data_IF_194388990499
#
_entry.id   IF_194388990499
#
_cell.length_a   1.000
_cell.length_b   1.000
_cell.length_c   1.000
_cell.angle_alpha   90.00
_cell.angle_beta   90.00
_cell.angle_gamma   90.00
#
_symmetry.space_group_name_H-M   'P 1'
#
loop_
_entity.id
_entity.type
_entity.pdbx_description
1 polymer ?
#
# COMPACT_ATOMS: atom_id res chain seq x y z
N UNK A 1 -14.50 -44.92 -36.13
CA UNK A 1 -15.14 -44.31 -34.67
C UNK A 1 -13.84 -43.95 -33.94
N UNK A 2 -13.30 -44.84 -33.39
CA UNK A 2 -12.09 -44.92 -32.66
C UNK A 2 -10.93 -43.48 -33.02
N UNK A 3 -11.25 -43.66 -34.34
CA UNK A 3 -9.53 -42.14 -34.59
C UNK A 3 -10.20 -41.06 -34.40
N UNK A 4 -11.62 -41.09 -34.79
CA UNK A 4 -12.37 -39.23 -34.57
C UNK A 4 -12.51 -39.08 -32.88
N UNK A 5 -12.69 -39.69 -32.01
CA UNK A 5 -12.63 -39.98 -30.47
C UNK A 5 -10.76 -40.06 -29.39
N UNK A 6 -9.90 -40.60 -30.18
CA UNK A 6 -8.97 -40.21 -29.82
C UNK A 6 -8.36 -38.72 -30.61
N UNK A 7 -8.64 -37.74 -31.64
CA UNK A 7 -8.27 -36.97 -31.93
C UNK A 7 -8.81 -35.75 -31.24
N UNK A 8 -10.03 -35.60 -31.00
CA UNK A 8 -10.86 -35.27 -29.73
C UNK A 8 -10.35 -35.45 -28.69
N UNK A 9 -9.71 -36.34 -28.07
CA UNK A 9 -8.81 -36.29 -27.05
C UNK A 9 -7.97 -35.28 -26.75
N UNK A 10 -6.74 -35.61 -27.84
CA UNK A 10 -5.86 -35.21 -27.99
C UNK A 10 -5.88 -33.05 -28.04
N UNK A 11 -7.10 -33.21 -28.83
CA UNK A 11 -7.36 -31.53 -28.88
C UNK A 11 -7.89 -30.92 -27.82
N UNK A 12 -8.36 -31.86 -26.53
CA UNK A 12 -8.90 -31.15 -25.09
C UNK A 12 -7.89 -31.41 -24.30
N UNK A 13 -6.82 -32.14 -24.72
CA UNK A 13 -5.55 -32.19 -23.72
C UNK A 13 -4.37 -31.32 -24.17
N UNK A 14 -4.91 -30.97 -25.28
CA UNK A 14 -3.60 -29.92 -26.34
C UNK A 14 -4.24 -28.25 -25.73
N UNK A 15 -5.31 -27.73 -25.67
CA UNK A 15 -6.66 -26.87 -25.20
C UNK A 15 -6.29 -26.98 -23.45
N UNK A 16 -6.44 -28.23 -23.10
CA UNK A 16 -6.23 -27.97 -21.22
C UNK A 16 -4.79 -27.45 -21.08
N UNK A 17 -3.58 -28.21 -22.19
CA UNK A 17 -2.03 -27.61 -21.36
C UNK A 17 -2.44 -26.34 -22.00
N UNK A 18 -3.33 -25.58 -22.82
CA UNK A 18 -2.23 -24.31 -23.58
C UNK A 18 -3.27 -23.57 -22.71
N UNK A 19 -4.51 -23.60 -21.52
CA UNK A 19 -5.18 -22.95 -20.89
C UNK A 19 -4.55 -23.34 -19.46
N UNK A 20 -3.68 -24.50 -18.92
CA UNK A 20 -2.59 -25.02 -18.33
C UNK A 20 -1.46 -24.74 -18.63
N UNK A 21 -0.82 -23.53 -19.35
CA UNK A 21 0.00 -22.75 -19.07
C UNK A 21 -0.70 -22.08 -17.70
N UNK A 22 -0.13 -22.65 -17.01
CA UNK A 22 0.16 -21.52 -15.50
C UNK A 22 0.46 -20.10 -16.20
N UNK A 23 0.27 -19.32 -15.32
CA UNK A 23 0.77 -18.21 -15.03
C UNK A 23 1.89 -18.29 -14.68
N UNK A 24 3.12 -18.46 -15.98
CA UNK A 24 4.24 -18.88 -15.49
C UNK A 24 4.90 -17.43 -14.24
N UNK A 25 4.33 -17.31 -13.00
CA UNK A 25 4.56 -16.25 -12.30
C UNK A 25 6.24 -15.40 -13.05
N UNK A 26 5.58 -14.41 -13.15
CA UNK A 26 6.77 -13.34 -14.09
C UNK A 26 8.04 -13.32 -12.77
N UNK A 27 9.03 -13.23 -13.07
CA UNK A 27 10.03 -13.52 -12.13
C UNK A 27 10.18 -12.05 -11.40
N UNK A 28 9.56 -12.37 -10.41
CA UNK A 28 10.23 -11.02 -9.38
C UNK A 28 11.82 -10.15 -8.97
N UNK A 29 12.08 -9.31 -8.68
CA UNK A 29 13.10 -8.90 -8.33
C UNK A 29 12.44 -7.76 -7.34
N UNK A 30 13.28 -8.33 -6.11
CA UNK A 30 13.57 -7.58 -4.92
C UNK A 30 14.89 -6.71 -4.24
N UNK A 31 14.32 -5.69 -4.61
CA UNK A 31 15.84 -4.75 -3.99
C UNK A 31 15.61 -3.85 -2.87
N UNK A 32 16.46 -3.55 -2.18
CA UNK A 32 16.29 -2.35 -0.95
C UNK A 32 17.46 -1.09 -1.82
N UNK A 33 16.87 -0.27 -1.39
CA UNK A 33 17.66 0.71 -1.78
C UNK A 33 17.47 2.00 -0.61
N UNK A 34 18.89 2.93 -0.78
CA UNK A 34 18.74 4.38 0.38
C UNK A 34 18.59 5.27 -0.03
N UNK A 35 18.26 6.53 0.91
CA UNK A 35 18.45 7.89 0.76
C UNK A 35 19.70 8.39 1.28
N UNK A 36 20.53 9.64 0.91
CA UNK A 36 21.04 9.91 1.26
C UNK A 36 20.92 9.91 2.63
N UNK A 37 22.27 10.56 3.53
CA UNK A 37 21.76 10.56 5.22
C UNK A 37 21.19 12.07 5.62
N UNK A 38 20.37 11.87 6.54
CA UNK A 38 19.73 13.06 7.06
C UNK A 38 19.94 13.38 8.69
N UNK A 39 20.66 14.35 8.74
CA UNK A 39 20.81 14.27 10.43
C UNK A 39 19.50 14.68 11.18
N UNK A 40 19.56 13.91 12.87
CA UNK A 40 18.76 14.17 13.76
C UNK A 40 18.98 14.48 14.80
N UNK A 41 19.03 15.73 15.52
CA UNK A 41 18.96 15.92 17.03
C UNK A 41 17.71 15.96 17.93
N UNK A 42 18.00 15.67 18.71
CA UNK A 42 16.48 15.47 19.89
C UNK A 42 15.71 16.82 19.82
N UNK A 43 14.40 16.79 19.41
CA UNK A 43 13.52 18.05 18.73
C UNK A 43 13.37 17.91 17.47
N UNK A 44 14.38 17.55 16.78
CA UNK A 44 14.63 18.31 15.18
C UNK A 44 13.93 17.85 14.46
N UNK A 45 13.42 18.67 13.22
CA UNK A 45 12.43 18.15 12.27
C UNK A 45 13.42 17.97 10.92
N UNK A 46 13.30 16.99 10.10
CA UNK A 46 14.20 16.75 9.18
C UNK A 46 12.82 16.71 8.27
N UNK A 47 12.79 17.49 6.83
CA UNK A 47 11.57 17.90 5.71
C UNK A 47 12.48 17.53 4.60
N UNK A 48 13.37 16.59 3.93
CA UNK A 48 14.69 16.47 2.88
C UNK A 48 13.30 15.91 1.69
N UNK A 49 13.87 16.56 0.68
CA UNK A 49 13.70 16.68 -1.06
C UNK A 49 14.81 15.84 -1.57
N UNK A 50 15.13 14.57 -1.28
CA UNK A 50 16.03 13.61 -2.03
C UNK A 50 15.18 13.52 -3.48
N UNK A 51 16.49 14.19 -4.53
CA UNK A 51 16.15 13.91 -6.04
C UNK A 51 17.02 12.74 -6.58
N UNK A 52 16.49 12.37 -7.74
CA UNK A 52 17.07 11.41 -8.65
C UNK A 52 17.83 10.22 -8.00
N UNK A 53 16.65 9.49 -7.04
CA UNK A 53 17.23 8.50 -5.99
C UNK A 53 17.20 7.37 -6.79
N UNK A 54 18.01 6.75 -6.18
CA UNK A 54 18.14 5.30 -6.64
C UNK A 54 16.89 4.23 -7.04
N UNK A 55 16.52 4.04 -8.30
CA UNK A 55 14.96 3.39 -8.55
C UNK A 55 15.54 2.50 -9.49
N UNK A 56 14.10 1.06 -9.88
CA UNK A 56 14.58 0.49 -10.87
C UNK A 56 14.05 1.36 -12.46
N UNK A 57 14.87 0.82 -12.62
CA UNK A 57 14.63 1.95 -14.73
C UNK A 57 14.55 0.17 -15.67
N UNK A 58 13.90 1.09 -16.49
CA UNK A 58 13.37 -0.28 -17.33
C UNK A 58 11.75 0.15 -17.33
N UNK A 59 10.99 -0.35 -18.96
CA UNK A 59 9.61 -0.68 -19.23
C UNK A 59 9.26 -1.69 -17.36
N UNK A 60 8.53 -1.45 -16.49
CA UNK A 60 8.46 -2.40 -15.55
C UNK A 60 6.59 -2.09 -15.13
N UNK A 61 6.61 -2.70 -14.25
CA UNK A 61 5.37 -3.28 -13.44
C UNK A 61 5.80 -3.44 -11.52
N UNK A 62 5.66 -2.25 -11.36
CA UNK A 62 5.90 -2.16 -9.79
C UNK A 62 4.88 -2.89 -8.92
N UNK A 63 5.27 -3.87 -7.97
CA UNK A 63 4.51 -5.03 -7.47
C UNK A 63 4.29 -4.46 -5.82
N UNK A 64 5.33 -4.17 -5.37
CA UNK A 64 5.10 -3.71 -4.31
C UNK A 64 6.46 -2.21 -3.56
N UNK A 65 6.00 -1.75 -2.38
CA UNK A 65 6.54 -0.78 -1.82
C UNK A 65 6.24 -0.81 -0.51
N UNK A 66 7.37 -0.96 0.43
CA UNK A 66 8.05 -0.66 2.00
C UNK A 66 9.16 0.65 2.33
N UNK A 67 8.93 1.19 3.38
CA UNK A 67 10.07 1.97 3.19
C UNK A 67 9.96 2.10 5.08
N UNK A 68 11.30 2.22 5.39
CA UNK A 68 11.46 2.55 7.03
C UNK A 68 12.97 3.42 7.18
N UNK A 69 13.24 4.11 8.53
CA UNK A 69 14.54 4.85 8.88
C UNK A 69 14.85 4.10 9.45
N UNK A 70 16.14 4.05 8.79
CA UNK A 70 17.62 3.24 9.47
C UNK A 70 18.70 3.95 10.03
N UNK A 71 18.96 3.51 11.00
CA UNK A 71 20.54 3.61 11.85
C UNK A 71 22.10 3.09 10.67
N UNK A 72 23.25 3.60 10.39
CA UNK A 72 23.75 2.90 10.25
C UNK A 72 24.08 1.40 10.39
N UNK A 73 23.87 1.07 11.06
CA UNK A 73 24.28 -0.72 11.21
C UNK A 73 22.73 -1.31 10.84
N UNK A 74 21.81 -0.50 9.49
CA UNK A 74 20.86 -0.78 9.15
C UNK A 74 19.10 -1.24 10.00
N UNK A 75 19.51 -0.91 11.80
CA UNK A 75 18.31 -1.59 12.68
C UNK A 75 17.24 -0.60 12.24
N UNK A 76 16.53 -0.85 11.76
CA UNK A 76 14.60 -0.03 11.66
C UNK A 76 14.42 0.79 13.42
N UNK A 77 14.88 2.35 13.07
CA UNK A 77 14.11 2.99 14.41
C UNK A 77 12.82 3.10 14.82
N UNK A 78 12.68 2.93 15.92
CA UNK A 78 11.23 3.40 16.65
C UNK A 78 10.91 4.51 16.18
N UNK A 79 9.40 4.50 16.22
CA UNK A 79 8.63 5.60 16.18
C UNK A 79 8.60 6.60 17.27
N UNK A 80 8.69 6.22 18.73
CA UNK A 80 8.66 6.66 20.05
C UNK A 80 10.43 7.31 20.01
N UNK A 81 11.07 7.56 19.53
CA UNK A 81 12.47 8.03 19.13
C UNK A 81 12.50 8.79 17.57
N UNK A 82 12.07 7.98 16.54
CA UNK A 82 11.88 9.41 15.33
C UNK A 82 10.58 8.91 14.77
N UNK A 83 9.67 10.08 14.71
CA UNK A 83 8.47 9.71 14.27
C UNK A 83 8.63 9.84 12.59
N UNK A 84 8.13 8.91 11.95
CA UNK A 84 8.33 9.15 10.32
C UNK A 84 6.88 9.95 10.15
N UNK A 85 6.68 11.06 9.84
CA UNK A 85 5.60 11.79 9.93
C UNK A 85 5.22 11.79 8.72
N UNK A 86 5.61 11.90 7.83
CA UNK A 86 5.65 11.44 6.06
C UNK A 86 6.82 10.96 5.49
N UNK A 87 6.28 10.08 4.76
CA UNK A 87 7.45 9.73 3.58
C UNK A 87 6.67 9.04 2.06
N UNK A 88 7.39 9.43 0.90
CA UNK A 88 6.46 9.68 -0.09
C UNK A 88 7.10 9.44 -1.40
N UNK A 89 7.17 8.95 -2.59
CA UNK A 89 7.66 8.90 -3.69
C UNK A 89 7.12 9.57 -4.82
N UNK A 90 7.69 10.42 -5.66
CA UNK A 90 7.07 11.29 -6.60
C UNK A 90 7.71 10.93 -7.93
N UNK A 91 7.17 10.77 -9.11
CA UNK A 91 7.57 10.46 -10.69
C UNK A 91 8.08 12.05 -10.94
N UNK A 92 8.86 11.86 -11.64
CA UNK A 92 9.23 13.41 -12.61
C UNK A 92 9.82 13.32 -13.80
N UNK A 93 9.72 13.91 -15.01
CA UNK A 93 10.61 13.75 -15.74
C UNK A 93 11.94 15.16 -16.01
N UNK A 94 12.83 15.23 -15.92
CA UNK A 94 14.32 16.28 -16.31
C UNK A 94 14.35 16.23 -17.21
N UNK A 95 14.64 17.30 -18.17
CA UNK A 95 15.34 17.59 -19.27
C UNK A 95 16.94 17.05 -18.96
N UNK A 96 17.35 16.03 -20.40
CA UNK A 96 19.30 15.86 -20.18
C UNK A 96 20.25 17.12 -20.02
N UNK A 97 19.76 18.52 -19.93
CA UNK A 97 20.46 19.35 -20.15
C UNK A 97 20.19 19.95 -18.94
N UNK A 98 19.32 19.53 -18.36
CA UNK A 98 18.36 20.24 -16.58
C UNK A 98 19.42 19.58 -15.45
N UNK A 99 20.15 20.42 -14.89
CA UNK A 99 20.68 20.20 -13.29
C UNK A 99 19.71 20.26 -12.21
N UNK A 100 19.35 19.18 -11.09
CA UNK A 100 18.91 19.45 -10.44
C UNK A 100 20.23 19.19 -9.24
N UNK A 101 20.13 20.14 -8.12
CA UNK A 101 21.13 19.47 -7.16
C UNK A 101 20.30 18.05 -6.68
N UNK A 102 21.12 17.12 -5.99
CA UNK A 102 20.81 15.95 -5.01
C UNK A 102 19.41 16.09 -4.19
N UNK A 103 20.12 17.14 -3.16
CA UNK A 103 19.12 17.36 -2.22
C UNK A 103 18.30 18.87 -2.43
N UNK A 104 17.27 19.77 -2.02
CA UNK A 104 16.74 20.80 -2.40
C UNK A 104 15.88 21.04 -0.69
N UNK A 105 15.43 22.33 -0.42
CA UNK A 105 14.72 22.68 0.65
C UNK A 105 13.21 22.80 -0.25
N UNK A 106 12.18 23.50 0.55
CA UNK A 106 10.86 23.56 -0.65
C UNK A 106 10.84 25.08 -1.05
N UNK A 107 12.17 25.97 -0.53
CA UNK A 107 12.13 27.81 -1.18
C UNK A 107 12.75 27.36 -2.41
N UNK A 108 13.78 26.34 -2.85
CA UNK A 108 14.55 26.15 -3.72
C UNK A 108 14.17 24.75 -5.10
N UNK A 109 12.62 24.53 -4.68
CA UNK A 109 11.96 23.02 -5.64
C UNK A 109 12.43 23.69 -7.13
N UNK A 110 12.84 22.52 -7.96
CA UNK A 110 13.21 23.14 -9.41
C UNK A 110 11.87 23.66 -10.19
N UNK A 111 12.08 24.32 -10.92
CA UNK A 111 11.14 25.46 -11.42
C UNK A 111 11.60 25.58 -13.12
N UNK A 112 10.28 25.61 -14.02
CA UNK A 112 10.63 25.83 -15.88
C UNK A 112 11.05 24.88 -16.38
N UNK A 113 11.24 24.87 -17.87
CA UNK A 113 10.58 23.37 -18.10
C UNK A 113 11.60 22.44 -18.47
N UNK A 114 12.21 22.65 -17.61
CA UNK A 114 13.19 21.33 -17.25
C UNK A 114 13.59 20.37 -16.49
N UNK A 115 11.86 20.74 -16.03
CA UNK A 115 11.60 19.86 -14.86
C UNK A 115 9.98 20.11 -14.91
N UNK A 116 9.69 18.40 -15.30
CA UNK A 116 8.17 18.03 -15.52
C UNK A 116 7.57 17.11 -13.90
N UNK A 117 6.56 17.66 -13.27
CA UNK A 117 6.46 16.70 -11.98
C UNK A 117 4.89 15.92 -12.85
N UNK A 118 4.93 14.35 -12.68
CA UNK A 118 4.06 13.79 -13.02
C UNK A 118 3.13 12.86 -11.75
N UNK A 119 2.45 14.01 -11.85
CA UNK A 119 1.35 12.95 -10.83
C UNK A 119 0.76 11.64 -11.09
N UNK A 120 0.12 11.21 -9.61
CA UNK A 120 -0.88 10.37 -9.85
C UNK A 120 -2.15 10.48 -10.41
N UNK A 121 -3.08 9.83 -10.29
CA UNK A 121 -4.74 9.88 -11.32
C UNK A 121 -5.64 10.57 -10.13
N UNK A 122 -4.96 11.12 -9.03
CA UNK A 122 -6.00 11.75 -8.06
C UNK A 122 -6.36 13.13 -8.56
N UNK A 123 -6.80 13.63 -7.46
CA UNK A 123 -8.35 15.26 -8.20
C UNK A 123 -7.84 15.92 -7.37
N UNK A 124 -7.09 16.20 -6.46
CA UNK A 124 -6.46 17.56 -5.92
C UNK A 124 -5.78 18.69 -6.67
N UNK A 125 -6.63 19.82 -6.86
CA UNK A 125 -5.64 20.98 -7.67
C UNK A 125 -3.98 21.21 -6.69
N UNK A 126 -3.54 22.07 -7.84
CA UNK A 126 -2.52 22.34 -7.47
C UNK A 126 -1.06 21.76 -6.88
N UNK A 127 -1.41 20.40 -8.06
CA UNK A 127 0.01 19.72 -7.47
C UNK A 127 0.11 18.91 -6.32
N UNK A 128 -0.67 18.79 -5.18
CA UNK A 128 -1.15 18.53 -4.04
C UNK A 128 -1.17 16.75 -4.06
N UNK A 129 -0.64 16.03 -3.23
CA UNK A 129 -0.55 14.80 -3.00
C UNK A 129 -0.39 13.81 -4.34
N UNK A 130 0.35 14.10 -5.26
CA UNK A 130 0.77 13.54 -6.44
C UNK A 130 1.56 12.04 -6.37
N UNK A 131 1.97 12.10 -5.24
CA UNK A 131 2.51 10.57 -5.09
C UNK A 131 1.87 9.58 -5.52
N UNK A 132 3.18 8.67 -5.70
CA UNK A 132 2.83 7.23 -6.48
C UNK A 132 2.84 6.21 -5.04
N UNK A 133 3.84 6.27 -4.07
CA UNK A 133 3.86 5.51 -2.81
C UNK A 133 4.27 5.98 -1.90
N UNK A 134 3.95 5.53 -0.89
CA UNK A 134 4.04 6.08 0.48
C UNK A 134 2.90 7.48 1.25
N UNK A 135 2.76 7.23 2.28
CA UNK A 135 2.11 8.61 2.91
C UNK A 135 2.61 8.61 4.52
N UNK A 136 3.06 7.88 5.30
CA UNK A 136 4.05 7.64 6.85
C UNK A 136 4.23 6.94 7.30
N UNK A 137 3.65 6.39 8.36
CA UNK A 137 4.08 5.88 9.14
C UNK A 137 3.72 4.27 9.05
N UNK A 138 2.76 3.91 7.96
CA UNK A 138 1.63 3.13 8.19
C UNK A 138 2.67 1.92 7.45
N UNK A 139 3.40 2.07 6.91
CA UNK A 139 4.61 1.52 5.59
C UNK A 139 5.26 0.82 6.30
N UNK A 140 5.50 0.84 7.58
CA UNK A 140 6.95 -0.17 8.32
C UNK A 140 6.15 -1.25 8.35
N UNK A 141 4.77 -1.72 8.91
CA UNK A 141 4.04 -2.52 8.78
C UNK A 141 2.66 -2.75 7.52
N UNK A 142 3.04 -2.50 7.17
CA UNK A 142 1.80 -2.24 5.57
C UNK A 142 2.51 -2.15 4.77
N UNK A 143 2.74 -3.35 3.92
CA UNK A 143 3.78 -2.59 2.57
C UNK A 143 2.88 -2.76 1.09
N UNK A 144 2.12 -1.87 0.88
CA UNK A 144 1.78 -1.89 -0.22
C UNK A 144 1.50 -2.87 -1.29
N UNK A 145 1.28 -4.33 -1.79
CA UNK A 145 1.06 -5.12 -2.44
C UNK A 145 -0.25 -5.09 -3.41
N UNK A 146 0.30 -4.92 -4.70
CA UNK A 146 0.03 -5.24 -5.73
C UNK A 146 -0.14 -6.15 -6.38
N UNK A 147 -1.84 -7.39 -6.20
CA UNK A 147 -1.88 -8.21 -6.71
C UNK A 147 -1.55 -8.91 -7.74
N UNK A 148 -1.55 -9.92 -8.65
CA UNK A 148 -1.37 -10.16 -9.85
C UNK A 148 -2.69 -10.54 -10.57
N UNK A 149 -3.08 -10.05 -11.86
CA UNK A 149 -2.10 -9.43 -12.95
C UNK A 149 -1.90 -8.07 -12.83
N UNK A 150 -1.90 -7.16 -11.91
CA UNK A 150 -1.93 -5.83 -11.84
C UNK A 150 -0.56 -5.54 -11.57
N UNK A 151 -0.17 -4.32 -11.93
CA UNK A 151 0.81 -3.16 -11.75
C UNK A 151 0.97 -1.84 -11.55
N UNK A 152 1.69 -0.87 -11.10
CA UNK A 152 1.92 0.23 -11.37
C UNK A 152 2.99 0.01 -12.67
N UNK A 153 2.36 0.87 -13.46
CA UNK A 153 3.56 1.14 -14.88
C UNK A 153 4.45 2.12 -14.52
N UNK A 154 5.95 1.40 -14.99
CA UNK A 154 7.26 2.65 -14.51
C UNK A 154 7.75 2.10 -15.67
N UNK A 155 8.60 3.71 -15.98
CA UNK A 155 9.68 3.76 -17.65
C UNK A 155 8.85 3.69 -18.56
N UNK A 156 7.89 3.66 -18.81
CA UNK A 156 7.35 3.72 -20.19
C UNK A 156 7.78 4.50 -21.42
N UNK A 157 8.39 4.22 -22.21
CA UNK A 157 8.83 5.61 -22.80
C UNK A 157 7.69 6.48 -23.53
N UNK A 158 6.68 6.00 -23.91
CA UNK A 158 5.50 6.84 -24.98
C UNK A 158 5.35 7.72 -24.36
N UNK A 159 5.21 8.10 -22.43
CA UNK A 159 4.70 9.54 -22.27
C UNK A 159 5.45 10.52 -21.89
N UNK A 160 7.28 9.92 -21.90
CA UNK A 160 8.01 10.61 -21.92
C UNK A 160 8.57 11.57 -22.58
N UNK A 161 8.58 12.67 -22.62
CA UNK A 161 8.95 14.03 -23.60
C UNK A 161 10.40 13.52 -24.48
N UNK A 162 10.60 14.03 -25.52
CA UNK A 162 11.98 13.98 -25.94
C UNK A 162 12.65 14.07 -25.37
N UNK A 163 14.08 14.11 -25.13
CA UNK A 163 14.99 14.27 -24.81
C UNK A 163 14.88 14.56 -23.20
N UNK A 164 13.66 13.78 -22.24
CA UNK A 164 13.44 13.92 -21.12
C UNK A 164 14.05 12.43 -20.35
N UNK A 165 14.60 12.22 -19.22
CA UNK A 165 14.96 11.19 -18.75
C UNK A 165 13.88 11.12 -17.47
N UNK A 166 13.10 9.62 -16.91
CA UNK A 166 12.22 9.78 -16.11
C UNK A 166 13.32 8.93 -14.63
N UNK A 167 13.02 10.11 -13.70
CA UNK A 167 13.54 9.99 -12.48
C UNK A 167 12.38 10.20 -11.08
N UNK A 168 12.85 10.07 -9.86
CA UNK A 168 11.98 9.85 -8.69
C UNK A 168 12.40 10.66 -7.45
N UNK A 169 12.01 11.66 -6.88
CA UNK A 169 12.21 12.46 -5.88
C UNK A 169 11.40 11.47 -4.90
N UNK A 170 12.22 11.50 -3.78
CA UNK A 170 11.77 10.88 -2.40
C UNK A 170 11.67 11.89 -1.18
N UNK A 171 10.49 12.40 -0.54
CA UNK A 171 10.45 12.57 0.19
C UNK A 171 10.44 12.71 1.76
N UNK A 172 11.52 12.81 2.58
CA UNK A 172 11.16 12.49 4.13
C UNK A 172 10.91 13.71 5.28
N UNK A 173 9.31 13.17 5.95
CA UNK A 173 9.33 14.11 6.84
C UNK A 173 9.72 13.71 8.56
N UNK A 174 10.60 13.89 8.91
CA UNK A 174 11.15 12.65 10.09
C UNK A 174 11.10 13.99 11.33
N UNK A 175 10.24 13.29 12.83
CA UNK A 175 10.75 14.67 14.10
C UNK A 175 11.35 13.04 14.87
N UNK A 176 12.44 13.88 15.20
CA UNK A 176 13.31 13.55 16.84
C UNK A 176 11.90 14.29 18.01
N UNK A 177 12.07 12.90 18.51
CA UNK A 177 11.22 12.71 19.39
C UNK A 177 11.73 12.81 20.94
N UNK A 178 12.97 12.38 20.97
CA UNK A 178 13.82 11.88 22.11
C UNK A 178 14.07 13.23 23.23
N UNK A 179 13.70 13.01 24.18
CA UNK A 179 13.71 13.97 25.58
C UNK A 179 12.58 14.55 24.65
N UNK A 180 11.68 14.93 23.98
CA UNK A 180 10.66 15.68 23.67
C UNK A 180 9.85 16.07 25.00
N UNK A 181 9.32 16.96 25.38
CA UNK A 181 8.47 17.47 26.47
C UNK A 181 6.74 16.91 26.59
N UNK A 182 6.56 16.75 24.96
CA UNK A 182 5.40 16.33 24.93
C UNK A 182 5.60 15.25 23.73
N UNK A 183 5.66 14.38 23.22
CA UNK A 183 5.95 13.71 21.74
C UNK A 183 4.65 13.28 21.21
N UNK A 184 3.64 13.24 21.43
CA UNK A 184 2.56 13.59 20.71
C UNK A 184 1.90 14.61 20.05
N UNK A 185 2.18 16.24 21.08
CA UNK A 185 2.28 17.01 20.84
C UNK A 185 3.04 17.72 19.53
N UNK A 186 4.70 16.89 19.45
CA UNK A 186 5.16 17.49 18.23
C UNK A 186 5.30 16.50 17.21
N UNK A 187 4.62 15.08 16.93
CA UNK A 187 4.12 14.25 16.36
C UNK A 187 2.52 15.13 15.46
N UNK A 188 1.84 15.69 16.28
CA UNK A 188 0.67 17.02 16.42
C UNK A 188 1.10 17.58 15.49
N UNK A 189 2.37 18.03 15.85
CA UNK A 189 3.09 19.54 14.67
C UNK A 189 2.32 20.81 15.95
N UNK A 190 2.28 20.46 17.15
CA UNK A 190 1.37 21.21 18.13
C UNK A 190 2.40 22.83 17.61
N UNK A 191 1.72 24.03 17.52
CA UNK A 191 2.13 25.25 17.31
C UNK A 191 3.36 26.13 18.54
N UNK A 192 2.47 25.13 19.92
CA UNK A 192 2.99 25.80 21.24
C UNK A 192 4.33 25.11 21.89
N UNK A 193 5.01 24.29 21.02
CA UNK A 193 5.74 23.10 21.06
C UNK A 193 6.47 23.28 20.00
N UNK A 194 6.31 24.18 18.77
CA UNK A 194 7.88 24.48 18.02
C UNK A 194 7.94 26.01 17.80
N UNK A 195 7.61 26.67 18.74
CA UNK A 195 7.99 28.28 19.61
C UNK A 195 8.03 28.77 17.62
N UNK A 196 7.13 28.99 16.67
CA UNK A 196 7.35 29.17 15.49
C UNK A 196 5.83 29.86 15.16
N UNK A 197 6.39 31.42 14.62
CA UNK A 197 5.16 32.43 14.05
C UNK A 197 5.35 32.35 12.80
N UNK A 198 6.20 31.85 12.02
CA UNK A 198 5.74 31.77 10.20
C UNK A 198 5.73 30.53 10.18
N UNK A 199 5.02 30.38 8.38
CA UNK A 199 5.34 28.77 8.28
C UNK A 199 6.73 28.81 7.17
N UNK A 200 6.78 27.46 6.40
CA UNK A 200 7.89 27.03 5.80
C UNK A 200 8.66 28.28 4.38
N UNK A 201 7.10 29.02 4.44
CA UNK A 201 7.80 30.30 3.43
C UNK A 201 7.77 31.69 3.84
N UNK A 202 7.68 31.65 4.97
CA UNK A 202 8.18 33.23 6.10
C UNK A 202 6.50 33.73 6.21
N UNK A 203 5.55 33.32 5.78
CA UNK A 203 3.97 34.14 6.40
C UNK A 203 3.49 33.52 7.60
N UNK A 204 3.42 35.09 8.06
CA UNK A 204 2.46 34.73 9.33
C UNK A 204 1.33 33.65 9.68
N UNK A 205 1.93 32.89 10.68
CA UNK A 205 0.33 32.30 10.88
C UNK A 205 -0.53 32.68 11.52
N UNK A 206 -1.79 32.10 10.85
CA UNK A 206 -2.99 32.90 11.87
C UNK A 206 -3.00 32.56 13.50
N UNK A 207 -3.70 33.31 14.03
CA UNK A 207 -3.78 33.48 15.34
C UNK A 207 -4.58 31.62 15.80
N UNK A 208 -5.47 31.48 14.70
CA UNK A 208 -6.39 30.30 15.12
C UNK A 208 -5.73 29.08 15.21
N UNK A 209 -4.57 29.10 14.34
CA UNK A 209 -3.54 27.78 13.59
C UNK A 209 -3.10 27.53 15.10
N UNK A 210 -3.61 26.35 15.36
CA UNK A 210 -2.96 25.39 16.58
C UNK A 210 -2.09 24.89 16.38
N UNK A 211 -1.81 24.24 15.08
CA UNK A 211 -0.43 23.44 14.45
C UNK A 211 -1.48 22.41 13.37
N UNK A 212 -0.12 21.99 12.78
CA UNK A 212 -0.07 20.93 11.84
C UNK A 212 1.36 21.29 11.14
N UNK A 213 1.00 21.05 9.04
CA UNK A 213 2.42 20.75 8.48
C UNK A 213 3.23 22.23 8.56
N UNK A 214 2.53 23.59 9.05
CA UNK A 214 3.19 24.87 8.79
C UNK A 214 3.86 24.92 10.01
N UNK A 215 3.89 24.46 11.12
CA UNK A 215 4.90 24.67 12.65
C UNK A 215 5.59 23.21 12.65
N UNK A 216 6.04 22.35 11.63
CA UNK A 216 7.10 21.23 11.88
C UNK A 216 7.80 21.01 10.10
N UNK A 217 7.70 21.98 9.77
CA UNK A 217 8.71 22.41 8.18
C UNK A 217 10.47 21.97 8.60
N UNK A 218 11.09 22.01 8.00
CA UNK A 218 12.62 21.77 8.06
C UNK A 218 13.21 22.79 9.06
N UNK A 219 14.56 22.21 9.39
CA UNK A 219 15.33 23.10 10.60
C UNK A 219 14.00 23.44 11.93
N UNK A 220 12.78 23.59 11.72
CA UNK A 220 11.85 23.32 13.46
C UNK A 220 12.48 22.41 14.31
N UNK A 221 12.38 22.73 15.96
CA UNK A 221 12.91 21.86 16.62
C UNK A 221 11.67 21.75 17.73
N UNK A 222 11.14 20.78 17.67
CA UNK A 222 9.99 20.63 19.03
C UNK A 222 10.71 20.56 20.82
N UNK A 223 10.22 21.51 20.98
CA UNK A 223 10.41 21.61 22.56
C UNK A 223 11.23 20.28 23.57
N UNK A 224 12.27 19.81 23.67
CA UNK A 224 12.91 19.22 24.36
C UNK A 224 12.96 19.90 25.69
N UNK A 225 13.02 18.97 27.03
CA UNK A 225 13.37 18.88 28.61
C UNK A 225 14.40 19.11 28.44
N UNK A 226 14.64 20.12 29.22
CA UNK A 226 16.41 21.05 29.66
C UNK A 226 16.98 19.97 30.49
N UNK A 227 17.36 18.41 30.84
CA UNK A 227 17.61 18.24 31.63
C UNK A 227 17.95 16.61 30.64
N UNK A 228 17.18 16.97 29.16
CA UNK A 228 17.99 15.71 28.12
C UNK A 228 18.92 16.06 27.30
N UNK A 229 19.92 15.22 27.71
CA UNK A 229 21.73 15.46 26.98
C UNK A 229 21.30 14.38 25.72
N UNK A 230 21.01 14.60 24.84
CA UNK A 230 20.75 13.20 23.46
C UNK A 230 21.70 13.82 22.50
N UNK A 231 22.30 13.14 21.66
CA UNK A 231 23.32 12.88 20.34
C UNK A 231 22.39 13.05 19.54
N UNK A 232 23.01 13.76 18.25
CA UNK A 232 22.69 13.90 17.01
C UNK A 232 23.11 12.23 16.42
N UNK A 233 22.16 12.24 15.34
CA UNK A 233 22.33 10.94 14.85
C UNK A 233 22.39 10.99 13.54
N UNK A 234 23.51 9.92 12.76
CA UNK A 234 22.90 10.09 10.86
C UNK A 234 22.23 8.92 10.57
N UNK A 235 20.83 9.54 10.17
CA UNK A 235 19.82 8.14 9.78
C UNK A 235 19.73 8.22 8.35
N UNK A 236 19.02 7.22 7.43
CA UNK A 236 18.27 7.39 6.22
C UNK A 236 17.25 6.42 5.78
N UNK A 237 16.62 6.85 4.84
CA UNK A 237 15.36 6.01 4.57
C UNK A 237 16.07 4.63 3.53
N UNK A 238 15.54 3.80 4.22
CA UNK A 238 15.86 2.34 3.65
C UNK A 238 14.14 2.34 2.89
N UNK A 239 14.26 1.97 1.31
CA UNK A 239 12.63 1.67 0.85
C UNK A 239 13.26 0.21 -0.35
N UNK A 240 12.41 -0.47 0.44
CA UNK A 240 12.60 -2.13 -0.43
C UNK A 240 11.31 -2.30 -1.52
N UNK A 241 11.64 -2.41 -2.69
CA UNK A 241 10.62 -2.52 -3.87
C UNK A 241 10.75 -3.73 -4.51
N UNK A 242 9.65 -4.53 -4.92
CA UNK A 242 9.11 -5.25 -5.44
C UNK A 242 8.90 -5.28 -7.08
N UNK A 243 9.21 -5.79 -8.21
CA UNK A 243 9.01 -5.07 -9.35
C UNK A 243 9.26 -6.37 -10.41
N UNK A 244 8.15 -6.68 -11.56
CA UNK A 244 8.94 -7.25 -12.89
C UNK A 244 8.88 -6.63 -14.18
N UNK A 245 9.23 -7.24 -14.99
CA UNK A 245 9.28 -6.33 -16.67
C UNK A 245 7.87 -6.26 -16.87
N UNK A 246 7.81 -5.32 -17.87
CA UNK A 246 6.49 -5.18 -18.41
C UNK A 246 6.62 -6.32 -19.20
N UNK A 247 4.95 -6.96 -19.54
CA UNK A 247 4.72 -7.23 -20.53
C UNK A 247 3.03 -7.61 -20.66
N UNK A 248 2.74 -7.38 -22.03
CA UNK A 248 1.52 -7.49 -22.44
C UNK A 248 0.39 -7.61 -21.65
N UNK A 249 0.00 -8.71 -21.00
CA UNK A 249 -0.82 -9.67 -19.69
C UNK A 249 -1.09 -8.99 -18.38
N UNK A 250 0.08 -7.85 -18.29
CA UNK A 250 0.06 -7.34 -17.10
C UNK A 250 -0.81 -6.04 -17.18
N UNK A 251 -1.35 -5.64 -16.11
CA UNK A 251 -2.79 -4.58 -16.52
C UNK A 251 -2.59 -3.45 -15.29
N UNK A 252 -2.35 -2.34 -16.02
CA UNK A 252 -2.05 -1.16 -15.24
C UNK A 252 -3.04 -0.95 -14.50
N UNK A 253 -2.54 -0.05 -13.10
CA UNK A 253 -3.23 0.47 -12.23
C UNK A 253 -3.31 1.60 -12.06
N UNK A 254 -4.27 2.71 -12.09
CA UNK A 254 -4.61 4.00 -12.07
C UNK A 254 -4.51 4.18 -10.14
N UNK A 255 -3.45 4.65 -10.02
CA UNK A 255 -2.88 5.53 -8.50
C UNK A 255 -4.01 6.76 -8.11
N UNK A 256 -4.83 6.81 -7.19
CA UNK A 256 -5.75 7.62 -6.71
C UNK A 256 -5.19 8.20 -5.41
N UNK A 257 -5.66 9.09 -4.99
CA UNK A 257 -5.42 9.42 -3.69
C UNK A 257 -6.77 10.67 -3.21
N UNK A 258 -7.36 10.59 -2.85
CA UNK A 258 -8.46 10.92 -2.38
C UNK A 258 -8.44 12.08 -0.40
N UNK A 259 -8.74 12.94 -0.59
CA UNK A 259 -8.42 13.75 0.91
C UNK A 259 -9.68 14.15 1.33
N UNK A 260 -10.16 13.62 2.49
CA UNK A 260 -11.57 14.14 3.53
C UNK A 260 -11.81 15.23 3.74
N UNK A 261 -10.55 16.71 3.21
CA UNK A 261 -10.46 17.91 3.41
C UNK A 261 -11.63 18.26 1.73
N UNK A 262 -11.28 17.81 0.97
CA UNK A 262 -11.71 17.92 -0.56
C UNK A 262 -12.91 19.10 -0.67
N UNK A 263 -12.92 19.86 -0.77
CA UNK A 263 -14.61 20.61 -1.11
C UNK A 263 -14.64 20.99 -2.38
N UNK A 264 -15.05 19.63 -3.09
CA UNK A 264 -15.18 19.97 -4.54
C UNK A 264 -16.59 20.59 -5.07
N UNK A 265 -16.37 21.44 -5.70
CA UNK A 265 -16.99 22.41 -6.63
C UNK A 265 -17.63 21.85 -7.97
N UNK A 266 -18.84 21.98 -8.21
CA UNK A 266 -19.01 21.71 -9.63
C UNK A 266 -19.13 23.54 -10.28
N UNK A 267 -18.26 23.80 -11.13
CA UNK A 267 -17.71 25.20 -11.80
C UNK A 267 -18.33 25.28 -13.01
N UNK A 268 -19.45 25.79 -13.52
CA UNK A 268 -19.63 25.54 -15.09
C UNK A 268 -19.06 26.92 -16.15
N UNK A 269 -18.46 26.18 -16.67
CA UNK A 269 -17.25 26.92 -17.99
C UNK A 269 -18.00 28.14 -18.93
N UNK A 270 -17.94 29.61 -18.44
CA UNK A 270 -19.35 30.42 -19.20
C UNK A 270 -19.13 30.08 -20.52
N UNK A 271 -18.28 30.22 -21.20
CA UNK A 271 -17.97 29.66 -23.12
C UNK A 271 -18.19 29.02 -23.12
N UNK A 272 -18.49 27.79 -22.98
CA UNK A 272 -18.72 26.12 -23.45
C UNK A 272 -20.12 25.76 -22.58
N UNK A 273 -20.20 26.30 -21.65
CA UNK A 273 -21.85 25.56 -20.72
C UNK A 273 -21.45 24.07 -20.34
N UNK A 274 -19.89 24.21 -19.73
CA UNK A 274 -19.47 22.60 -19.75
C UNK A 274 -19.06 22.89 -18.30
N UNK A 275 -20.18 21.49 -17.52
CA UNK A 275 -19.39 21.54 -16.23
C UNK A 275 -18.18 21.01 -15.71
N UNK A 276 -17.47 21.13 -14.83
CA UNK A 276 -16.06 20.20 -14.43
C UNK A 276 -16.42 20.38 -12.82
N UNK A 277 -15.62 19.48 -12.18
CA UNK A 277 -15.43 19.55 -10.95
C UNK A 277 -14.05 20.25 -10.47
N UNK A 278 -14.09 21.22 -9.90
CA UNK A 278 -12.82 21.81 -8.64
C UNK A 278 -13.00 21.36 -7.50
N UNK A 279 -11.76 20.70 -7.32
CA UNK A 279 -11.35 20.20 -5.96
C UNK A 279 -10.27 20.99 -5.51
N UNK A 280 -10.60 21.29 -3.73
CA UNK A 280 -9.55 22.17 -2.97
C UNK A 280 -9.24 21.27 -1.65
N UNK A 281 -8.15 20.59 -2.19
CA UNK A 281 -7.60 19.94 -1.13
C UNK A 281 -6.62 20.43 0.34
N UNK A 282 -7.18 20.36 1.29
CA UNK A 282 -6.09 21.21 2.28
C UNK A 282 -5.50 20.69 3.20
N UNK A 283 -4.97 18.80 2.81
CA UNK A 283 -4.43 17.57 3.41
C UNK A 283 -4.64 17.73 4.99
N UNK A 284 -4.57 18.55 5.74
CA UNK A 284 -4.69 18.76 7.14
C UNK A 284 -5.99 19.42 7.56
N UNK A 285 -6.98 18.58 8.50
CA UNK A 285 -7.49 19.39 9.77
C UNK A 285 -7.06 19.29 10.88
N UNK A 286 -7.90 19.68 11.86
CA UNK A 286 -8.01 20.02 13.49
C UNK A 286 -9.54 19.54 13.58
N UNK A 287 -9.32 18.56 14.58
CA UNK A 287 -10.58 18.07 15.35
C UNK A 287 -10.15 18.39 16.51
N UNK A 288 -11.63 19.18 16.88
CA UNK A 288 -11.81 19.95 18.32
C UNK A 288 -12.20 18.51 19.42
N UNK A 289 -11.65 19.51 20.90
CA UNK A 289 -12.19 18.58 21.80
C UNK A 289 -13.54 18.43 21.95
N UNK A 290 -14.23 17.54 22.52
CA UNK A 290 -15.71 17.41 22.87
C UNK A 290 -16.08 17.81 24.43
N UNK A 291 -16.80 18.55 24.95
CA UNK A 291 -16.81 18.65 26.18
C UNK A 291 -17.31 17.38 26.89
N UNK A 292 -16.76 16.28 27.71
CA UNK A 292 -17.54 15.34 28.36
C UNK A 292 -18.06 15.96 29.56
N UNK A 293 -19.12 16.44 29.69
CA UNK A 293 -20.06 16.49 30.82
C UNK A 293 -20.14 15.24 31.57
N UNK A 294 -20.25 14.98 32.83
CA UNK A 294 -20.02 13.74 33.85
C UNK A 294 -20.48 12.96 33.56
N UNK A 295 -21.79 12.88 32.76
CA UNK A 295 -22.77 11.56 32.41
C UNK A 295 -21.89 10.76 31.18
N UNK A 296 -21.37 10.07 31.35
CA UNK A 296 -20.67 9.09 30.63
C UNK A 296 -21.20 8.21 29.40
N UNK A 297 -22.03 8.87 28.69
CA UNK A 297 -23.05 7.63 27.49
C UNK A 297 -23.06 8.47 26.09
N UNK A 298 -22.15 9.04 25.58
CA UNK A 298 -21.77 8.50 23.83
C UNK A 298 -20.18 9.25 23.68
N UNK A 299 -19.63 7.94 23.03
CA UNK A 299 -17.88 8.13 22.57
C UNK A 299 -17.87 9.29 21.89
N UNK A 300 -16.72 10.14 22.46
CA UNK A 300 -16.13 11.25 21.80
C UNK A 300 -15.51 11.26 20.71
N UNK A 301 -16.16 11.65 19.41
CA UNK A 301 -15.67 11.14 17.78
C UNK A 301 -16.56 12.13 17.25
N UNK A 302 -15.24 12.60 16.29
CA UNK A 302 -14.99 13.79 15.42
C UNK A 302 -15.25 12.55 13.85
N UNK A 303 -16.52 13.24 13.15
CA UNK A 303 -16.60 12.56 11.93
C UNK A 303 -16.69 14.17 10.58
N UNK A 304 -15.55 13.38 9.78
CA UNK A 304 -15.38 14.27 8.62
C UNK A 304 -15.47 13.66 7.49
N UNK A 305 -16.30 14.25 6.35
CA UNK A 305 -16.19 13.79 4.95
C UNK A 305 -16.64 14.51 3.94
N UNK A 306 -15.83 14.24 2.82
CA UNK A 306 -16.01 14.76 1.71
C UNK A 306 -16.64 13.92 0.61
N UNK A 307 -17.16 14.70 -0.55
CA UNK A 307 -17.74 14.25 -1.69
C UNK A 307 -17.07 14.06 -2.98
N UNK A 308 -16.73 12.92 -3.05
CA UNK A 308 -15.79 13.28 -4.31
C UNK A 308 -15.73 12.60 -5.82
N UNK A 309 -15.95 13.38 -7.11
CA UNK A 309 -16.88 12.54 -8.22
C UNK A 309 -15.30 11.68 -8.36
N UNK A 310 -15.57 10.45 -8.92
CA UNK A 310 -14.38 9.33 -9.60
C UNK A 310 -14.19 9.74 -10.96
N UNK A 311 -12.75 10.04 -11.47
CA UNK A 311 -12.33 10.55 -12.58
C UNK A 311 -12.47 9.64 -13.83
N UNK A 312 -12.01 8.27 -13.44
CA UNK A 312 -11.74 7.11 -14.57
C UNK A 312 -12.05 6.28 -13.23
N UNK A 313 -13.72 5.49 -13.58
CA UNK A 313 -14.01 4.50 -12.91
C UNK A 313 -13.19 3.09 -12.86
N UNK A 314 -13.33 2.05 -12.93
CA UNK A 314 -12.89 0.73 -12.90
C UNK A 314 -13.10 -0.28 -11.54
N UNK A 315 -12.05 -1.42 -11.57
CA UNK A 315 -12.37 -2.26 -10.26
C UNK A 315 -11.43 -2.08 -9.38
N UNK A 316 -11.55 -1.85 -8.37
CA UNK A 316 -10.61 -1.71 -6.98
C UNK A 316 -10.00 -2.90 -6.59
N UNK A 317 -8.68 -2.52 -6.99
CA UNK A 317 -7.64 -3.40 -6.78
C UNK A 317 -7.36 -3.88 -4.95
N UNK A 318 -6.91 -2.45 -4.35
CA UNK A 318 -6.26 -2.19 -3.22
C UNK A 318 -6.93 -0.88 -3.03
N UNK A 319 -6.90 -1.13 -1.55
CA UNK A 319 -7.45 0.65 -0.50
C UNK A 319 -6.44 0.33 0.96
N UNK A 320 -5.93 1.25 1.04
CA UNK A 320 -5.36 1.74 2.62
C UNK A 320 -5.67 3.92 2.87
N UNK A 321 -5.57 3.75 4.24
CA UNK A 321 -5.90 5.33 4.54
C UNK A 321 -4.14 5.89 5.02
N UNK A 322 -3.76 6.52 4.88
CA UNK A 322 -2.96 7.73 5.88
C UNK A 322 -3.67 8.34 7.05
N UNK A 323 -3.69 7.86 8.34
CA UNK A 323 -4.13 8.54 9.42
C UNK A 323 -3.08 8.55 10.64
N UNK A 324 -3.37 9.89 11.26
CA UNK A 324 -2.66 9.96 12.69
C UNK A 324 -2.99 9.49 13.57
N UNK A 325 -2.54 9.74 14.63
CA UNK A 325 -2.70 8.59 16.23
C UNK A 325 -4.06 9.40 16.97
N UNK A 326 -4.94 8.38 16.98
CA UNK A 326 -6.09 9.40 17.51
C UNK A 326 -7.68 8.74 16.14
N UNK A 327 -6.63 8.53 15.11
CA UNK A 327 -7.72 7.85 14.63
C UNK A 327 -8.45 6.32 14.98
N UNK A 328 -9.61 6.67 14.31
CA UNK A 328 -10.55 5.17 14.62
C UNK A 328 -10.63 4.36 13.43
N UNK A 329 -11.01 5.10 12.26
CA UNK A 329 -10.98 4.27 11.07
C UNK A 329 -11.56 5.74 9.75
N UNK A 330 -11.21 5.30 8.53
CA UNK A 330 -11.64 5.50 7.34
C UNK A 330 -12.35 4.74 6.92
N UNK A 331 -13.29 5.38 5.64
CA UNK A 331 -14.38 4.30 4.80
C UNK A 331 -14.62 5.09 3.56
N UNK A 332 -14.57 4.65 2.51
CA UNK A 332 -14.81 5.32 1.65
C UNK A 332 -16.14 4.50 1.04
N UNK A 333 -16.86 4.85 0.86
CA UNK A 333 -18.70 4.43 -0.07
C UNK A 333 -18.88 5.21 -1.08
N UNK A 334 -19.51 4.54 -1.84
CA UNK A 334 -19.92 4.12 -3.17
C UNK A 334 -21.45 5.30 -3.42
N UNK A 335 -21.82 5.52 -4.51
CA UNK A 335 -22.89 6.60 -4.35
C UNK A 335 -24.20 6.09 -3.79
N UNK A 336 -24.53 5.08 -3.64
CA UNK A 336 -25.54 4.01 -3.07
C UNK A 336 -25.46 3.74 -1.64
N UNK A 337 -24.25 4.07 -0.82
CA UNK A 337 -24.01 3.90 0.62
C UNK A 337 -23.25 2.29 0.51
N UNK A 338 -22.81 1.59 -0.62
CA UNK A 338 -22.06 0.43 -0.42
C UNK A 338 -20.92 0.90 0.42
N UNK A 339 -19.87 -0.22 0.83
CA UNK A 339 -18.71 0.15 1.28
C UNK A 339 -17.85 -0.10 -0.10
N UNK A 340 -16.74 0.89 -0.39
CA UNK A 340 -16.09 0.11 -0.91
C UNK A 340 -14.65 -0.24 -0.68
N UNK A 341 -14.07 0.06 0.52
CA UNK A 341 -12.72 -0.10 1.54
C UNK A 341 -12.95 0.50 2.98
N UNK A 342 -13.36 -0.09 3.73
CA UNK A 342 -12.65 0.27 5.30
C UNK A 342 -11.50 0.46 5.98
N UNK A 343 -10.62 0.97 6.39
CA UNK A 343 -9.79 1.04 6.82
C UNK A 343 -9.62 1.11 8.27
N UNK A 344 -8.29 0.57 9.45
CA UNK A 344 -8.18 1.06 10.45
C UNK A 344 -6.63 0.97 10.83
N UNK A 345 -6.23 2.20 11.48
CA UNK A 345 -4.79 1.98 12.11
C UNK A 345 -4.67 0.82 12.94
N UNK A 346 -3.48 0.26 12.80
CA UNK A 346 -3.12 -0.62 13.98
C UNK A 346 -2.06 -0.02 14.72
N UNK A 347 -2.41 0.58 16.38
CA UNK A 347 -1.39 1.39 16.96
C UNK A 347 -0.34 -0.05 17.56
N UNK A 348 0.88 0.61 17.59
CA UNK A 348 1.85 0.20 18.46
C UNK A 348 1.70 -0.86 20.00
N UNK A 349 2.44 -1.30 20.69
CA UNK A 349 2.40 -2.07 21.89
C UNK A 349 3.79 -1.72 22.61
N UNK A 350 3.64 -1.57 24.18
CA UNK A 350 4.70 -1.42 24.90
C UNK A 350 5.09 0.28 24.42
N UNK A 351 6.20 0.35 23.81
CA UNK A 351 7.27 1.86 23.67
C UNK A 351 6.69 2.61 22.63
N UNK A 352 5.70 1.46 21.70
CA UNK A 352 4.76 2.21 20.78
C UNK A 352 3.44 2.83 21.14
N UNK A 353 2.52 2.38 21.98
CA UNK A 353 1.40 2.54 22.42
C UNK A 353 1.21 3.86 22.32
N UNK A 354 0.26 4.05 20.85
CA UNK A 354 -0.90 5.32 20.86
C UNK A 354 -0.06 5.84 19.22
N UNK A 355 1.37 5.06 19.03
CA UNK A 355 1.64 5.34 17.60
C UNK A 355 0.99 4.14 16.63
N UNK A 356 0.88 5.06 15.29
CA UNK A 356 0.23 3.90 14.19
C UNK A 356 1.88 3.58 13.56
N UNK A 357 1.71 2.18 13.66
CA UNK A 357 2.93 1.78 13.16
C UNK A 357 2.32 0.60 11.84
N UNK A 358 1.15 0.31 11.55
CA UNK A 358 0.52 -0.04 9.93
C UNK A 358 -0.89 0.25 10.36
N UNK A 359 -1.73 -0.29 9.10
CA UNK A 359 -3.05 0.00 8.69
C UNK A 359 -3.53 -1.54 7.84
N UNK A 360 -4.77 -1.49 8.51
CA UNK A 360 -5.64 -2.55 7.38
C UNK A 360 -5.56 -2.21 6.26
N UNK A 361 -5.56 -3.32 5.34
CA UNK A 361 -5.88 -2.77 4.02
C UNK A 361 -7.31 -3.85 3.70
N UNK A 362 -7.73 -2.66 2.26
CA UNK A 362 -8.55 -3.89 1.48
C UNK A 362 -8.17 -4.16 0.34
N UNK A 363 -8.66 -6.09 0.15
CA UNK A 363 -7.48 -6.48 -1.44
C UNK A 363 -9.32 -7.12 -1.45
N UNK A 364 -10.02 -6.60 -2.39
CA UNK A 364 -11.68 -7.34 -3.04
C UNK A 364 -11.34 -8.34 -3.52
N UNK A 365 -12.05 -9.20 -3.83
CA UNK A 365 -12.01 -10.32 -5.10
C UNK A 365 -11.81 -9.67 -6.09
N UNK A 366 -11.18 -9.66 -7.75
CA UNK A 366 -11.23 -9.02 -8.56
C UNK A 366 -12.60 -9.12 -9.14
N UNK A 367 -12.77 -7.67 -9.99
CA UNK A 367 -14.20 -7.69 -10.49
C UNK A 367 -15.70 -7.10 -9.37
N UNK A 368 -15.10 -7.88 -8.31
CA UNK A 368 -16.25 -7.43 -6.92
C UNK A 368 -16.59 -6.14 -6.80
N UNK A 369 -15.79 -4.85 -6.23
CA UNK A 369 -16.06 -3.99 -6.06
C UNK A 369 -15.56 -3.04 -7.43
N UNK A 370 -16.65 -2.56 -7.96
CA UNK A 370 -16.28 -1.81 -8.82
C UNK A 370 -16.43 -0.15 -9.02
N UNK A 371 -15.93 0.70 -9.16
CA UNK A 371 -16.61 2.71 -9.33
C UNK A 371 -16.65 2.65 -10.62
N UNK A 372 -17.96 3.54 -11.20
CA UNK A 372 -18.49 4.11 -12.51
C UNK A 372 -17.54 5.47 -12.72
N UNK A 373 -17.45 5.72 -14.02
CA UNK A 373 -16.93 6.76 -14.13
C UNK A 373 -18.08 7.78 -13.97
N UNK A 374 -17.41 9.05 -12.94
CA UNK A 374 -18.17 10.04 -12.94
C UNK A 374 -18.96 9.83 -11.33
N UNK A 375 -18.92 8.64 -10.74
CA UNK A 375 -19.86 8.03 -9.63
C UNK A 375 -19.40 8.87 -8.32
N UNK A 376 -19.97 9.08 -7.65
CA UNK A 376 -20.17 10.40 -6.58
C UNK A 376 -19.86 9.73 -5.26
N UNK A 377 -18.73 9.57 -4.96
CA UNK A 377 -18.35 8.51 -3.53
C UNK A 377 -17.92 9.46 -3.06
N UNK A 378 -18.54 8.97 -1.32
CA UNK A 378 -18.31 9.52 -0.12
C UNK A 378 -16.81 9.03 0.72
N UNK A 379 -16.01 10.00 1.35
CA UNK A 379 -14.92 9.88 1.79
C UNK A 379 -15.14 10.22 3.26
N UNK A 380 -15.13 9.36 4.13
CA UNK A 380 -15.63 9.46 5.97
C UNK A 380 -13.95 9.16 6.55
N UNK A 381 -13.82 9.59 7.31
CA UNK A 381 -12.75 9.89 8.52
C UNK A 381 -13.72 9.90 9.52
N UNK A 382 -13.00 9.13 11.01
CA UNK A 382 -13.60 9.41 12.64
C UNK A 382 -12.32 8.99 13.22
N UNK A 383 -12.47 10.29 14.09
CA UNK A 383 -11.15 9.97 15.62
C UNK A 383 -11.64 10.53 16.30
N UNK A 384 -10.99 9.83 17.43
CA UNK A 384 -11.41 10.05 19.12
C UNK A 384 -11.14 11.72 18.58
N UNK A 385 -11.86 12.31 19.77
CA UNK A 385 -12.82 14.08 20.06
C UNK A 385 -11.87 14.17 21.65
N UNK A 386 -11.40 13.00 22.07
CA UNK A 386 -11.49 13.49 23.60
C UNK A 386 -10.27 14.48 24.07
N UNK A 387 -9.48 14.85 23.13
CA UNK A 387 -8.74 15.78 23.36
C UNK A 387 -8.71 16.77 21.73
N UNK A 388 -8.41 17.73 21.64
CA UNK A 388 -7.82 18.92 20.71
C UNK A 388 -6.27 17.57 19.46
N UNK A 389 -6.97 17.73 18.44
CA UNK A 389 -5.80 17.42 17.97
C UNK A 389 -5.70 18.00 16.47
N UNK A 390 -4.07 18.10 15.96
CA UNK A 390 -3.57 19.46 15.17
C UNK A 390 -3.17 18.49 14.08
N UNK A 391 -3.28 19.13 12.56
CA UNK A 391 -2.60 18.88 11.46
C UNK A 391 -3.13 17.07 11.49
N UNK A 392 -4.40 17.00 12.00
CA UNK A 392 -4.28 15.09 11.37
C UNK A 392 -5.09 15.35 9.51
N UNK A 393 -4.84 13.90 9.25
CA UNK A 393 -4.93 13.71 7.69
C UNK A 393 -6.10 12.87 7.69
N UNK A 394 -6.50 12.51 6.75
CA UNK A 394 -7.46 10.99 6.40
C UNK A 394 -7.23 11.57 4.91
N UNK A 395 -6.59 10.77 4.16
CA UNK A 395 -5.71 10.17 3.00
C UNK A 395 -6.51 9.00 2.27
N UNK A 396 -6.94 8.71 1.26
CA UNK A 396 -7.00 7.75 0.94
C UNK A 396 -6.49 7.21 -0.56
N UNK A 397 -5.88 6.16 -0.50
CA UNK A 397 -4.78 5.71 -1.54
C UNK A 397 -5.65 3.98 -2.35
N UNK A 398 -6.02 4.08 -3.10
CA UNK A 398 -6.44 3.64 -4.13
C UNK A 398 -5.86 2.96 -5.08
N UNK A 399 -5.97 2.02 -5.25
CA UNK A 399 -5.59 1.38 -6.80
C UNK A 399 -6.52 0.97 -7.47
N UNK A 400 -7.05 1.12 -8.83
CA UNK A 400 -7.93 0.77 -9.51
C UNK A 400 -7.73 0.43 -11.01
N UNK A 401 -8.31 -0.54 -11.51
CA UNK A 401 -7.77 -0.76 -12.85
C UNK A 401 -8.93 -0.88 -13.61
N UNK A 402 -8.61 -0.75 -14.91
CA UNK A 402 -10.01 -1.29 -15.79
C UNK A 402 -10.48 -2.39 -16.07
N UNK A 403 -11.48 -2.50 -16.13
CA UNK A 403 -12.39 -3.99 -16.79
C UNK A 403 -10.81 -4.49 -17.39
N UNK A 404 -10.14 -6.19 -17.16
CA UNK A 404 -9.57 -6.99 -17.92
C UNK A 404 -11.00 -7.29 -18.74
N UNK A 405 -11.03 -6.94 -20.13
CA UNK A 405 -11.84 -7.38 -21.13
C UNK A 405 -12.34 -8.82 -20.59
N UNK A 406 -13.47 -9.09 -20.74
CA UNK A 406 -13.61 -10.97 -20.71
C UNK A 406 -12.79 -11.68 -21.59
N UNK A 407 -12.05 -12.50 -21.23
CA UNK A 407 -11.92 -13.27 -22.06
C UNK A 407 -13.27 -14.30 -21.77
N UNK A 408 -13.11 -14.67 -23.28
CA UNK A 408 -14.55 -15.22 -23.39
C UNK A 408 -14.79 -16.17 -21.84
N UNK A 409 -15.81 -16.51 -21.57
CA UNK A 409 -16.16 -17.28 -20.90
C UNK A 409 -15.95 -18.25 -21.18
N UNK A 410 -15.19 -19.53 -20.75
CA UNK A 410 -15.40 -20.35 -21.73
C UNK A 410 -16.33 -21.11 -21.68
N UNK A 411 -17.06 -21.82 -22.62
CA UNK A 411 -18.22 -22.18 -22.94
C UNK A 411 -19.34 -22.83 -22.23
N UNK A 412 -20.33 -22.35 -21.54
CA UNK A 412 -20.97 -23.01 -20.42
C UNK A 412 -21.47 -23.93 -20.67
N UNK A 413 -21.19 -24.77 -20.43
CA UNK A 413 -21.40 -26.28 -20.76
C UNK A 413 -19.85 -26.93 -20.42
N UNK A 414 -19.27 -27.05 -19.06
CA UNK A 414 -18.29 -28.15 -18.21
C UNK A 414 -18.67 -28.53 -17.00
N UNK A 415 -19.35 -29.61 -16.93
CA UNK A 415 -20.22 -29.84 -16.23
C UNK A 415 -18.77 -30.05 -14.69
N UNK A 416 -20.21 -29.94 -13.34
CA UNK A 416 -20.15 -30.16 -12.47
C UNK A 416 -19.37 -31.19 -11.69
N UNK A 417 -18.66 -32.13 -12.27
CA UNK A 417 -18.46 -33.72 -11.81
C UNK A 417 -17.26 -33.77 -11.81
N UNK A 418 -16.13 -32.60 -11.45
CA UNK A 418 -14.86 -32.67 -10.88
C UNK A 418 -14.99 -32.87 -9.26
N UNK A 419 -15.34 -31.59 -8.71
CA UNK A 419 -15.84 -31.45 -7.50
C UNK A 419 -16.36 -32.86 -6.22
N UNK A 420 -17.45 -33.60 -7.07
CA UNK A 420 -17.67 -34.67 -5.84
C UNK A 420 -16.39 -35.65 -6.01
N UNK A 421 -15.49 -35.99 -6.79
CA UNK A 421 -14.96 -36.87 -6.27
C UNK A 421 -13.69 -36.86 -5.63
N UNK A 422 -13.73 -35.67 -4.71
CA UNK A 422 -12.51 -35.17 -3.42
C UNK A 422 -12.92 -35.26 -2.17
N UNK A 423 -14.59 -35.08 -2.06
CA UNK A 423 -15.68 -35.16 -1.13
C UNK A 423 -15.67 -36.65 -0.88
N UNK A 424 -16.01 -37.51 -1.34
CA UNK A 424 -16.16 -39.19 -0.54
C UNK A 424 -15.70 -39.89 -0.82
N UNK A 425 -13.77 -38.94 -0.89
CA UNK A 425 -12.88 -39.90 -0.28
C UNK A 425 -12.16 -39.36 0.81
N UNK A 426 -13.35 -38.43 1.12
CA UNK A 426 -12.89 -37.92 3.33
C UNK A 426 -13.54 -38.96 4.19
N UNK A 427 -14.88 -38.57 3.46
CA UNK A 427 -16.35 -39.22 4.82
C UNK A 427 -16.34 -40.72 4.63
N UNK A 428 -15.54 -41.80 4.19
CA UNK A 428 -15.41 -42.90 4.41
C UNK A 428 -14.81 -43.30 5.07
N UNK A 429 -13.56 -42.56 5.91
CA UNK A 429 -12.67 -42.96 6.91
C UNK A 429 -13.27 -42.58 8.48
N UNK A 430 -14.70 -41.95 8.23
CA UNK A 430 -15.16 -41.52 9.58
C UNK A 430 -16.54 -41.60 10.23
N UNK A 431 -16.75 -42.64 9.34
CA UNK A 431 -18.42 -43.32 9.51
C UNK A 431 -18.27 -44.82 9.82
N UNK A 432 -17.43 -45.67 10.58
CA UNK A 432 -17.26 -47.16 10.74
C UNK A 432 -17.35 -47.35 12.19
N UNK A 433 -17.81 -46.55 12.86
CA UNK A 433 -18.16 -46.99 14.19
C UNK A 433 -20.03 -47.44 14.92
N UNK A 434 -20.26 -48.20 14.26
CA UNK A 434 -21.53 -48.20 14.22
C UNK A 434 -21.55 -49.77 15.42
N UNK A 435 -21.91 -49.37 17.20
CA UNK A 435 -21.96 -50.50 17.92
C UNK A 435 -23.79 -51.32 17.66
N UNK A 436 -23.97 -52.52 18.01
CA UNK A 436 -25.09 -52.90 17.74
C UNK A 436 -24.86 -54.44 18.31
N UNK A 437 -25.11 -54.85 19.76
CA UNK A 437 -25.39 -55.99 20.52
C UNK A 437 -26.12 -57.06 19.91
N UNK A 438 -25.24 -58.33 20.09
CA UNK A 438 -26.83 -59.63 20.31
C UNK A 438 -25.63 -60.51 20.92
N UNK A 439 -26.03 -61.62 22.05
CA UNK A 439 -25.87 -62.42 22.69
C UNK A 439 -25.32 -63.86 22.19
N UNK A 440 -24.83 -64.97 22.88
CA UNK A 440 -24.62 -65.97 22.94
C UNK A 440 -23.66 -67.09 21.63
N UNK A 441 -22.73 -67.76 22.78
CA UNK A 441 -22.55 -68.94 21.94
C UNK A 441 -20.56 -69.45 22.56
N UNK A 442 -20.77 -70.43 23.30
CA UNK A 442 -19.20 -70.88 23.62
C UNK A 442 -18.41 -71.61 22.76
N UNK A 443 -17.37 -71.51 22.57
CA UNK A 443 -16.79 -73.11 22.11
C UNK A 443 -15.11 -72.64 21.45
N UNK A 444 -14.17 -72.47 22.21
CA UNK A 444 -12.84 -73.30 21.95
C UNK A 444 -11.89 -73.34 20.71
N UNK A 445 -10.49 -73.49 20.89
CA UNK A 445 -9.32 -74.09 20.49
C UNK A 445 -8.85 -72.78 19.15
N UNK A 446 -7.78 -72.90 18.63
CA UNK A 446 -6.55 -73.28 18.98
C UNK A 446 -5.60 -73.04 18.21
N UNK A 447 -4.36 -72.45 18.22
CA UNK A 447 -3.00 -72.80 17.24
C UNK A 447 -3.27 -71.71 16.50
N UNK A 448 -1.89 -70.64 16.39
CA UNK A 448 -0.39 -70.98 16.29
C UNK A 448 -0.29 -71.55 14.92
N UNK A 449 1.21 -70.31 14.88
CA UNK A 449 2.03 -70.86 13.85
C UNK A 449 1.69 -70.53 12.57
N UNK A 450 3.20 -68.94 12.00
CA UNK A 450 4.47 -69.59 10.93
C UNK A 450 3.78 -70.08 9.80
N UNK A 451 4.01 -69.27 8.57
CA UNK A 451 5.23 -69.29 7.73
C UNK A 451 5.28 -69.10 5.91
N UNK A 452 5.53 -68.96 5.48
CA UNK A 452 6.75 -68.98 4.60
C UNK A 452 5.97 -68.97 3.05
N UNK A 453 5.97 -67.82 2.01
CA UNK A 453 7.03 -68.04 0.95
C UNK A 453 6.69 -68.05 -0.24
N UNK A 454 6.93 -67.07 -1.72
CA UNK A 454 7.86 -67.27 -2.14
C UNK A 454 7.10 -66.39 -3.47
N UNK A 455 8.21 -65.50 -4.17
CA UNK A 455 8.91 -65.85 -5.11
C UNK A 455 9.27 -64.16 -5.60
N UNK A 456 10.64 -64.09 -5.99
CA UNK A 456 11.57 -63.59 -7.06
C UNK A 456 10.86 -62.68 -7.61
N UNK A 457 11.52 -61.58 -8.72
CA UNK A 457 13.03 -60.98 -8.61
C UNK A 457 13.19 -59.57 -8.93
N UNK A 458 14.61 -58.37 -8.69
CA UNK A 458 15.56 -58.83 -9.13
C UNK A 458 16.40 -57.58 -8.62
N UNK A 459 17.60 -57.33 -8.89
CA UNK A 459 18.35 -56.29 -8.16
C UNK A 459 19.51 -55.69 -9.21
N UNK A 460 20.06 -54.19 -9.12
CA UNK A 460 21.43 -53.76 -8.99
C UNK A 460 21.69 -52.90 -10.90
N UNK A 461 22.28 -52.15 -11.10
CA UNK A 461 22.66 -50.55 -10.35
C UNK A 461 23.68 -50.23 -11.07
N UNK A 462 23.95 -48.76 -10.88
CA UNK A 462 25.14 -47.89 -11.58
C UNK A 462 25.11 -47.17 -12.78
N UNK A 463 25.52 -45.89 -12.73
CA UNK A 463 26.73 -45.15 -12.90
C UNK A 463 26.92 -43.85 -13.74
N UNK A 464 27.35 -43.13 -13.44
CA UNK A 464 27.88 -41.86 -14.31
C UNK A 464 29.21 -41.76 -15.54
N UNK A 465 29.04 -41.38 -16.52
CA UNK A 465 29.88 -40.81 -16.91
C UNK A 465 30.87 -41.74 -18.87
N UNK A 466 30.81 -41.05 -19.41
CA UNK A 466 31.96 -40.83 -20.20
C UNK A 466 31.90 -40.16 -21.58
N UNK A 467 32.39 -38.74 -21.46
CA UNK A 467 33.16 -38.57 -22.42
C UNK A 467 34.24 -38.87 -23.11
N UNK A 468 34.25 -38.68 -24.34
CA UNK A 468 35.31 -38.42 -25.13
C UNK A 468 35.19 -39.10 -26.91
N UNK A 469 35.66 -37.82 -27.31
CA UNK A 469 35.93 -37.53 -29.19
C UNK A 469 36.20 -38.97 -29.83
N UNK A 470 35.55 -38.68 -31.11
CA UNK A 470 36.34 -38.50 -32.24
C UNK A 470 34.90 -38.95 -33.25
N UNK A 471 34.83 -37.66 -34.46
CA UNK A 471 35.64 -37.99 -35.54
C UNK A 471 35.76 -36.04 -36.10
#
# INVERSE_FOLDING_TARGET
>A
MAAAAASSLLLALLLSLATAQAWEALPLQKRAFYSPSFSMAPGSVAFDYFYDVEFPRGHLALKSFRADVVDADDNVIPYHEVYLHHSYIVRYYQARNYSIPPVLDIETLPYGDGFIYRRNHGICQGDLLGQYFGLGTEMQSTPTAVPDPYGIEIGNPAPIPHGFDEKWLLVVHAIDTRGAVDRFGCAECRRDLYNVTVDQFGEPLKDDYYGGLSCCYAHTQCKVREDYEGTTRSLRMRYTLTWTEWVPSIIPVRVYIFDVTDDMKLVVNPSSGAVAAKHDCLIEYMVESCHVDGNGEKGCADFKKSIVAMPKGGNVIFGLTHLHSGAINSTLYGQDGRVLCTTKPIYGEGMEEGYIVGMSTCYPEPGSVWIDDGELMVHESVYTAERRRTGVMALFYLLVADRVADTPAAPAGFNDNYFMGVRSMLAEKLAGGGGGAVRSGDGGASGAFVGVGLVLLGAVATALLLRVKRS
#
